data_IF_028805959731
#
_entry.id   IF_028805959731
#
_cell.length_a   1.000
_cell.length_b   1.000
_cell.length_c   1.000
_cell.angle_alpha   90.00
_cell.angle_beta   90.00
_cell.angle_gamma   90.00
#
_symmetry.space_group_name_H-M   'P 1'
#
loop_
_entity.id
_entity.type
_entity.pdbx_description
1 polymer ?
#
# COMPACT_ATOMS: atom_id res chain seq x y z
N UNK A 1 -6.33 20.16 -34.36
CA UNK A 1 -5.08 19.20 -34.27
C UNK A 1 -4.42 18.93 -32.75
N UNK A 2 -4.20 19.91 -31.34
CA UNK A 2 -3.70 19.59 -29.92
C UNK A 2 -4.52 18.42 -29.53
N UNK A 3 -6.08 18.84 -29.70
CA UNK A 3 -7.16 18.66 -28.79
C UNK A 3 -7.17 17.31 -29.58
N UNK A 4 -7.83 16.86 -30.95
CA UNK A 4 -7.54 15.77 -31.46
C UNK A 4 -6.92 14.80 -31.19
N UNK A 5 -5.33 15.09 -30.85
CA UNK A 5 -4.57 14.26 -30.40
C UNK A 5 -4.34 13.75 -29.30
N UNK A 6 -5.04 14.63 -28.35
CA UNK A 6 -5.70 14.15 -26.80
C UNK A 6 -6.66 12.84 -26.62
N UNK A 7 -7.69 13.66 -27.65
CA UNK A 7 -8.97 12.86 -27.63
C UNK A 7 -8.07 11.35 -28.28
N UNK A 8 -7.30 11.02 -28.91
CA UNK A 8 -6.59 9.76 -29.36
C UNK A 8 -5.91 9.00 -28.68
N UNK A 9 -5.36 9.73 -27.99
CA UNK A 9 -4.60 9.21 -26.68
C UNK A 9 -5.12 8.78 -25.66
N UNK A 10 -6.32 9.66 -25.22
CA UNK A 10 -7.19 9.07 -24.38
C UNK A 10 -8.09 7.44 -24.68
N UNK A 11 -8.12 7.54 -26.22
CA UNK A 11 -8.91 6.86 -26.59
C UNK A 11 -8.04 5.14 -26.48
N UNK A 12 -6.81 5.31 -26.95
CA UNK A 12 -5.95 4.69 -27.06
C UNK A 12 -5.39 4.45 -25.42
N UNK A 13 -5.27 5.00 -24.47
CA UNK A 13 -5.23 4.49 -23.26
C UNK A 13 -6.21 3.78 -22.75
N UNK A 14 -7.41 4.11 -23.09
CA UNK A 14 -8.73 3.54 -22.45
C UNK A 14 -9.32 2.17 -23.04
N UNK A 15 -9.16 2.51 -24.78
CA UNK A 15 -9.47 1.55 -25.05
C UNK A 15 -9.18 0.18 -24.57
N UNK A 16 -8.11 -0.51 -24.17
CA UNK A 16 -7.41 -1.71 -24.00
C UNK A 16 -7.68 -2.06 -22.45
N UNK A 17 -8.28 -1.17 -21.50
CA UNK A 17 -8.43 -1.16 -20.10
C UNK A 17 -9.93 -1.67 -19.54
N UNK A 18 -9.85 -2.58 -18.68
CA UNK A 18 -11.40 -2.69 -17.87
C UNK A 18 -11.22 -2.06 -16.80
N UNK A 19 -10.72 -1.83 -16.35
CA UNK A 19 -10.51 -1.09 -15.26
C UNK A 19 -9.50 0.15 -14.58
N UNK A 20 -10.17 1.13 -14.23
CA UNK A 20 -8.91 2.15 -14.05
C UNK A 20 -7.84 2.08 -12.89
N UNK A 21 -6.89 1.64 -13.60
CA UNK A 21 -5.45 1.20 -12.67
C UNK A 21 -4.82 2.45 -11.85
N UNK A 22 -4.34 2.40 -10.49
CA UNK A 22 -3.66 3.10 -9.88
C UNK A 22 -2.13 3.80 -11.05
N UNK A 23 -1.62 2.94 -11.93
CA UNK A 23 -0.28 3.06 -12.25
C UNK A 23 -1.15 3.93 -13.77
N UNK A 24 -2.34 3.63 -14.31
CA UNK A 24 -2.86 4.68 -15.44
C UNK A 24 -3.41 5.96 -14.67
N UNK A 25 -3.76 5.97 -13.56
CA UNK A 25 -4.02 7.68 -12.94
C UNK A 25 -2.85 7.97 -12.58
N UNK A 26 -1.62 7.58 -12.46
CA UNK A 26 -0.36 8.71 -12.31
C UNK A 26 0.16 8.60 -13.63
N UNK A 27 -0.17 8.15 -14.50
CA UNK A 27 0.77 8.16 -16.09
C UNK A 27 0.12 9.37 -16.20
N UNK A 28 -1.60 9.90 -15.98
CA UNK A 28 -2.56 10.45 -16.11
C UNK A 28 -2.41 11.93 -15.95
N UNK A 29 -1.96 11.83 -14.50
CA UNK A 29 -1.77 12.82 -13.94
C UNK A 29 -0.14 13.37 -14.02
N UNK A 30 0.83 12.79 -14.13
CA UNK A 30 1.80 13.03 -14.94
C UNK A 30 1.53 13.90 -16.32
N UNK A 31 0.92 14.32 -17.29
CA UNK A 31 0.66 14.46 -18.43
C UNK A 31 -0.36 15.68 -18.47
N UNK A 32 -1.58 14.97 -17.46
CA UNK A 32 -2.33 16.43 -17.47
C UNK A 32 -2.68 16.62 -16.17
N UNK A 33 -2.16 17.42 -15.44
CA UNK A 33 -2.14 17.83 -13.30
C UNK A 33 -3.39 17.79 -13.26
N UNK A 34 -3.82 18.76 -13.85
CA UNK A 34 -5.80 19.75 -14.01
C UNK A 34 -6.60 18.38 -14.39
N UNK A 35 -6.15 17.25 -14.69
CA UNK A 35 -7.40 16.23 -14.91
C UNK A 35 -7.95 15.92 -13.75
N UNK A 36 -9.25 15.79 -13.09
CA UNK A 36 -9.21 15.30 -11.87
C UNK A 36 -9.74 13.90 -11.93
N UNK A 37 -10.41 13.04 -11.01
CA UNK A 37 -10.80 12.20 -10.86
C UNK A 37 -12.11 11.55 -11.54
N UNK A 38 -13.09 12.74 -11.48
CA UNK A 38 -13.90 12.74 -12.10
C UNK A 38 -14.52 12.76 -13.64
N UNK A 39 -13.39 13.28 -14.24
CA UNK A 39 -12.98 13.24 -15.52
C UNK A 39 -12.48 11.97 -16.42
N UNK A 40 -11.41 11.38 -15.00
CA UNK A 40 -11.30 10.49 -15.96
C UNK A 40 -12.52 9.29 -15.86
N UNK A 41 -12.94 9.33 -15.11
CA UNK A 41 -14.33 7.87 -14.76
C UNK A 41 -15.30 8.48 -15.74
N UNK A 42 -15.85 9.89 -16.40
CA UNK A 42 -16.54 10.35 -17.15
C UNK A 42 -15.93 10.19 -18.57
N UNK A 43 -14.82 10.59 -18.80
CA UNK A 43 -14.27 9.79 -20.08
C UNK A 43 -14.15 8.31 -20.55
N UNK A 44 -13.67 7.72 -19.32
CA UNK A 44 -13.35 6.01 -19.43
C UNK A 44 -15.19 5.34 -19.95
N UNK A 45 -16.02 6.33 -19.22
CA UNK A 45 -17.39 5.61 -19.56
C UNK A 45 -17.92 6.13 -21.11
N UNK A 46 -17.74 7.40 -21.65
CA UNK A 46 -17.92 8.12 -23.16
C UNK A 46 -16.99 6.62 -23.90
N UNK A 47 -15.78 6.72 -23.61
CA UNK A 47 -15.09 5.50 -24.26
C UNK A 47 -15.40 4.19 -24.35
N UNK A 48 -16.24 4.04 -23.47
CA UNK A 48 -16.91 2.53 -23.00
C UNK A 48 -18.21 2.59 -24.08
N UNK A 49 -19.02 3.51 -23.70
CA UNK A 49 -19.94 3.75 -24.45
C UNK A 49 -19.97 3.66 -26.12
N UNK A 50 -18.64 4.48 -26.71
CA UNK A 50 -18.03 5.05 -28.37
C UNK A 50 -17.78 3.62 -28.88
N UNK A 51 -17.00 2.54 -27.50
CA UNK A 51 -16.38 1.35 -28.26
C UNK A 51 -17.92 -0.10 -28.36
N UNK A 52 -18.68 -0.16 -27.10
CA UNK A 52 -20.43 -0.65 -27.47
C UNK A 52 -20.57 -0.20 -28.84
N UNK A 53 -21.02 1.11 -29.07
CA UNK A 53 -21.71 1.73 -30.04
C UNK A 53 -21.10 1.25 -31.39
N UNK A 54 -19.07 0.97 -31.48
CA UNK A 54 -18.85 0.88 -32.74
C UNK A 54 -18.57 -0.85 -33.22
N UNK A 55 -19.30 -1.37 -34.31
CA UNK A 55 -19.07 -2.33 -34.85
C UNK A 55 -17.86 -3.52 -34.74
N UNK A 56 -18.44 -4.69 -34.38
CA UNK A 56 -17.03 -5.65 -34.22
C UNK A 56 -15.91 -5.70 -35.06
N UNK A 57 -16.47 -5.49 -36.40
CA UNK A 57 -15.39 -5.20 -37.88
C UNK A 57 -14.15 -4.17 -37.39
N UNK A 58 -15.06 -2.85 -36.55
CA UNK A 58 -13.72 -2.14 -36.63
C UNK A 58 -12.07 -2.25 -35.73
N UNK A 59 -12.79 -2.97 -34.78
CA UNK A 59 -11.56 -3.61 -34.22
C UNK A 59 -10.24 -4.15 -34.83
N UNK A 60 -10.30 -4.98 -35.40
CA UNK A 60 -10.00 -6.01 -36.66
C UNK A 60 -9.10 -4.64 -37.56
N UNK A 61 -9.84 -3.75 -38.50
CA UNK A 61 -9.06 -3.06 -38.85
C UNK A 61 -7.96 -2.09 -38.61
N UNK A 62 -8.67 -1.90 -37.06
CA UNK A 62 -7.83 -0.87 -36.38
C UNK A 62 -6.72 -1.11 -36.13
N UNK A 63 -6.40 -3.00 -35.88
CA UNK A 63 -5.24 -3.21 -35.07
C UNK A 63 -4.11 -3.36 -36.46
N UNK A 64 -5.22 -3.75 -37.14
CA UNK A 64 -3.91 -3.74 -38.46
C UNK A 64 -3.70 -2.42 -38.85
N UNK A 65 -4.07 -1.24 -38.73
CA UNK A 65 -3.72 0.18 -39.16
C UNK A 65 -2.42 0.46 -38.25
N UNK A 66 -2.90 0.92 -36.75
CA UNK A 66 -2.11 1.17 -35.58
C UNK A 66 -0.72 0.12 -35.91
N UNK A 67 -0.62 -0.89 -35.90
CA UNK A 67 0.44 -2.10 -35.79
C UNK A 67 1.46 -1.73 -37.39
N UNK A 68 0.56 -0.74 -38.24
CA UNK A 68 1.69 -0.29 -39.61
C UNK A 68 1.96 1.00 -39.33
N UNK A 69 1.57 1.49 -38.70
CA UNK A 69 1.72 3.22 -38.35
C UNK A 69 2.98 3.72 -37.10
N UNK A 70 3.65 2.79 -37.01
CA UNK A 70 5.10 3.64 -36.44
C UNK A 70 5.75 3.63 -37.61
N UNK A 71 6.22 4.38 -38.16
CA UNK A 71 7.33 4.53 -39.06
C UNK A 71 8.36 3.84 -38.50
N UNK A 72 9.13 3.16 -38.44
CA UNK A 72 10.38 2.58 -37.87
C UNK A 72 11.37 3.54 -37.90
N UNK A 73 11.20 4.47 -36.66
CA UNK A 73 11.96 5.26 -36.17
C UNK A 73 13.07 5.06 -35.62
N UNK A 74 14.27 4.31 -36.58
CA UNK A 74 15.37 3.97 -36.46
C UNK A 74 16.12 4.63 -35.32
N UNK A 75 15.89 4.11 -33.88
CA UNK A 75 16.47 4.47 -32.78
C UNK A 75 17.96 4.76 -33.06
N UNK A 76 18.43 5.70 -32.96
CA UNK A 76 19.86 5.89 -32.57
C UNK A 76 20.46 4.74 -32.24
N UNK A 77 21.22 3.71 -32.06
CA UNK A 77 21.64 2.58 -31.11
C UNK A 77 20.78 1.45 -31.45
N UNK A 78 19.86 1.18 -31.91
CA UNK A 78 18.85 0.31 -32.50
C UNK A 78 19.80 -0.83 -32.40
N UNK A 79 20.87 -0.81 -33.82
CA UNK A 79 21.79 -1.87 -34.31
C UNK A 79 22.48 -1.92 -33.34
N UNK A 80 22.88 -1.35 -32.16
CA UNK A 80 24.35 -1.52 -30.99
C UNK A 80 23.54 -2.80 -30.29
N UNK A 81 24.14 -3.74 -30.22
CA UNK A 81 24.03 -4.88 -29.65
C UNK A 81 24.83 -4.61 -28.25
N UNK A 82 24.35 -4.36 -27.02
CA UNK A 82 24.45 -4.39 -25.45
C UNK A 82 24.68 -5.63 -24.84
N UNK A 83 25.52 -5.98 -24.64
CA UNK A 83 26.36 -7.17 -24.37
C UNK A 83 26.27 -6.77 -22.47
N UNK A 84 25.30 -7.42 -21.54
CA UNK A 84 24.89 -7.11 -20.35
C UNK A 84 26.59 -8.31 -19.75
N UNK A 85 27.13 -6.72 -19.28
CA UNK A 85 28.80 -7.30 -18.71
C UNK A 85 28.37 -7.98 -17.10
N UNK A 86 28.34 -9.49 -17.27
CA UNK A 86 28.13 -9.65 -16.09
C UNK A 86 29.36 -9.84 -15.26
N UNK A 87 29.58 -8.64 -14.63
CA UNK A 87 30.60 -8.71 -13.27
C UNK A 87 30.38 -9.87 -12.44
N UNK A 88 31.30 -11.54 -13.01
CA UNK A 88 31.61 -12.45 -11.97
C UNK A 88 32.30 -11.60 -11.06
N UNK A 89 31.62 -11.37 -9.32
CA UNK A 89 32.31 -11.32 -8.80
C UNK A 89 32.95 -12.50 -7.65
N UNK A 90 33.99 -12.61 -7.83
CA UNK A 90 34.55 -14.34 -7.30
C UNK A 90 35.55 -13.84 -5.86
N UNK A 91 35.19 -12.92 -5.42
CA UNK A 91 35.90 -12.30 -4.46
C UNK A 91 35.30 -10.86 -3.62
N UNK A 92 34.76 -10.61 -2.36
CA UNK A 92 33.97 -9.49 -2.06
C UNK A 92 35.46 -8.55 -2.23
N UNK A 93 34.41 -7.73 -3.07
CA UNK A 93 35.35 -6.38 -3.21
C UNK A 93 35.31 -5.10 -1.77
N UNK A 94 36.67 -5.12 -1.08
CA UNK A 94 37.11 -4.90 0.25
C UNK A 94 36.10 -3.62 0.14
N UNK A 95 35.48 -2.61 -0.89
CA UNK A 95 35.02 -1.63 -0.73
C UNK A 95 33.66 -1.18 -0.66
N UNK A 96 33.17 -2.48 -0.95
CA UNK A 96 31.73 -2.85 -0.69
C UNK A 96 31.50 -3.23 0.00
N UNK A 97 30.24 -2.10 1.16
CA UNK A 97 29.58 -2.99 2.37
C UNK A 97 29.10 -4.28 1.99
N UNK A 98 28.79 -5.02 3.15
CA UNK A 98 27.88 -6.07 3.28
C UNK A 98 26.56 -6.04 2.92
N UNK A 99 26.07 -5.17 3.14
CA UNK A 99 24.75 -5.08 2.33
C UNK A 99 24.76 -4.86 0.58
N UNK A 100 25.41 -4.43 0.19
CA UNK A 100 25.71 -4.05 -0.95
C UNK A 100 26.61 -5.40 -1.98
N UNK A 101 26.93 -5.88 -0.74
CA UNK A 101 27.47 -7.70 -1.12
C UNK A 101 26.30 -8.21 -1.77
N UNK A 102 25.33 -8.44 -0.54
CA UNK A 102 24.29 -9.20 -0.68
C UNK A 102 23.26 -9.06 -1.96
N UNK A 103 23.17 -7.33 -2.16
CA UNK A 103 22.43 -6.79 -3.06
C UNK A 103 22.69 -7.53 -4.52
N UNK A 104 23.87 -7.20 -4.82
CA UNK A 104 24.60 -7.53 -5.96
C UNK A 104 24.83 -9.12 -6.43
N UNK A 105 24.87 -10.28 -5.46
CA UNK A 105 24.77 -11.50 -5.27
C UNK A 105 23.31 -11.70 -5.76
N UNK A 106 22.28 -11.37 -4.77
CA UNK A 106 20.96 -11.94 -4.66
C UNK A 106 20.20 -10.80 -6.60
N UNK A 107 20.24 -9.85 -7.14
CA UNK A 107 20.79 -9.65 -8.11
C UNK A 107 21.12 -10.44 -9.60
N UNK A 108 22.31 -11.25 -9.31
CA UNK A 108 22.98 -12.18 -10.28
C UNK A 108 22.15 -13.36 -10.36
N UNK A 109 21.68 -13.79 -8.97
CA UNK A 109 20.84 -15.12 -8.79
C UNK A 109 19.62 -15.06 -10.08
N UNK A 110 18.73 -13.94 -9.75
CA UNK A 110 18.09 -13.24 -10.60
C UNK A 110 18.15 -13.22 -11.92
N UNK A 111 19.20 -12.88 -11.87
CA UNK A 111 19.26 -12.67 -13.64
C UNK A 111 20.10 -14.16 -14.25
N UNK A 112 20.28 -15.27 -13.37
CA UNK A 112 20.62 -16.71 -13.83
C UNK A 112 19.03 -16.99 -13.83
N UNK A 113 18.06 -16.80 -12.94
CA UNK A 113 17.14 -17.62 -13.35
C UNK A 113 16.22 -16.93 -14.33
N UNK A 114 16.84 -16.00 -14.82
CA UNK A 114 16.26 -15.49 -16.48
C UNK A 114 16.56 -15.59 -17.57
N UNK A 115 17.75 -15.99 -17.77
CA UNK A 115 18.67 -16.40 -18.79
C UNK A 115 18.29 -17.89 -19.53
N UNK A 116 17.07 -18.30 -19.45
CA UNK A 116 16.61 -19.34 -20.37
C UNK A 116 15.97 -18.98 -21.60
N UNK A 117 16.44 -18.16 -22.52
CA UNK A 117 16.08 -17.37 -23.13
C UNK A 117 16.97 -17.63 -24.47
N UNK A 118 17.84 -18.36 -25.25
CA UNK A 118 18.12 -18.09 -26.85
C UNK A 118 17.12 -18.51 -27.31
N UNK A 119 16.07 -18.01 -28.41
CA UNK A 119 16.34 -17.84 -30.17
C UNK A 119 15.46 -19.02 -31.13
N UNK A 120 14.62 -18.94 -31.14
CA UNK A 120 13.91 -19.64 -32.29
C UNK A 120 12.63 -19.22 -32.65
N UNK A 121 12.27 -17.75 -33.47
CA UNK A 121 10.69 -18.05 -34.21
C UNK A 121 9.48 -18.25 -33.69
N UNK A 122 8.51 -17.48 -34.91
CA UNK A 122 7.43 -17.07 -34.25
C UNK A 122 6.38 -17.46 -33.96
N UNK A 123 5.62 -17.65 -32.83
CA UNK A 123 4.49 -18.46 -32.57
C UNK A 123 3.79 -17.90 -31.30
N UNK A 124 2.46 -17.54 -31.94
CA UNK A 124 0.92 -17.27 -31.74
C UNK A 124 1.08 -15.90 -30.30
N UNK A 125 0.35 -15.19 -30.12
CA UNK A 125 0.12 -14.38 -28.99
C UNK A 125 0.43 -14.87 -27.74
N UNK A 126 0.59 -14.60 -26.77
CA UNK A 126 0.70 -15.04 -25.00
C UNK A 126 -1.12 -14.86 -25.13
N UNK A 127 -1.12 -16.33 -24.95
CA UNK A 127 -2.45 -16.95 -24.69
C UNK A 127 -2.14 -16.98 -22.92
N UNK A 128 -3.40 -16.24 -22.03
CA UNK A 128 -3.33 -16.18 -21.08
C UNK A 128 -2.36 -16.55 -20.34
N UNK A 129 -1.03 -15.70 -19.31
CA UNK A 129 -0.97 -15.39 -18.16
C UNK A 129 -1.34 -17.03 -17.48
N UNK A 130 -0.89 -18.52 -17.31
CA UNK A 130 -1.15 -19.39 -16.81
C UNK A 130 -1.04 -18.92 -14.86
N UNK A 131 -2.48 -18.68 -14.69
CA UNK A 131 -3.05 -18.18 -13.32
C UNK A 131 -2.50 -19.10 -12.29
N UNK A 132 -1.79 -18.62 -11.41
CA UNK A 132 -0.72 -19.73 -10.50
C UNK A 132 -1.87 -20.38 -10.18
N UNK A 133 -2.29 -21.36 -10.32
CA UNK A 133 -3.03 -22.73 -9.75
C UNK A 133 -3.00 -22.71 -7.68
N UNK A 134 -2.29 -22.18 -7.51
CA UNK A 134 -1.80 -22.16 -5.80
C UNK A 134 -2.43 -20.74 -5.70
N UNK A 135 -3.32 -19.98 -5.40
CA UNK A 135 -4.26 -19.25 -5.14
C UNK A 135 -4.65 -18.94 -3.57
N UNK A 136 -4.49 -17.89 -3.07
CA UNK A 136 -4.74 -17.94 -1.38
C UNK A 136 -5.92 -18.60 -1.47
N UNK A 137 -6.66 -18.24 -2.19
CA UNK A 137 -8.28 -19.34 -2.06
C UNK A 137 -7.95 -20.76 -1.90
N UNK A 138 -7.07 -21.09 -2.93
CA UNK A 138 -6.95 -22.89 -3.23
C UNK A 138 -6.26 -23.02 -1.72
N UNK A 139 -5.55 -22.78 -0.92
CA UNK A 139 -4.95 -22.46 0.14
C UNK A 139 -6.13 -22.57 1.37
N UNK A 140 -7.02 -21.87 1.38
CA UNK A 140 -8.01 -22.01 2.11
C UNK A 140 -9.11 -22.92 1.58
N UNK A 141 -9.19 -23.50 0.63
CA UNK A 141 -10.60 -24.43 0.60
C UNK A 141 -9.67 -25.66 0.80
N UNK A 142 -7.96 -26.04 0.76
CA UNK A 142 -7.84 -27.09 0.86
C UNK A 142 -7.65 -27.32 2.97
N UNK A 143 -7.18 -26.19 3.41
CA UNK A 143 -7.13 -26.26 4.76
C UNK A 143 -9.07 -26.35 5.53
N UNK A 144 -9.62 -25.47 4.82
CA UNK A 144 -11.30 -26.04 4.75
C UNK A 144 -11.79 -27.35 4.99
N UNK A 145 -11.18 -28.40 4.06
CA UNK A 145 -11.53 -29.58 3.81
C UNK A 145 -10.72 -30.51 4.96
N UNK A 146 -9.57 -30.10 5.71
CA UNK A 146 -9.04 -30.16 6.93
C UNK A 146 -9.97 -29.69 8.16
N UNK A 147 -10.35 -28.82 8.71
CA UNK A 147 -11.19 -28.06 9.14
C UNK A 147 -12.54 -28.91 9.08
N UNK A 148 -13.09 -29.21 8.06
CA UNK A 148 -14.38 -30.06 8.16
C UNK A 148 -14.45 -31.28 8.82
N UNK A 149 -13.44 -31.95 8.51
CA UNK A 149 -12.87 -33.51 8.86
C UNK A 149 -13.09 -33.08 10.94
N UNK A 150 -12.40 -32.28 11.32
CA UNK A 150 -11.85 -31.98 12.77
C UNK A 150 -13.27 -31.37 13.23
N UNK A 151 -14.51 -31.32 13.30
CA UNK A 151 -15.83 -31.05 13.96
C UNK A 151 -15.24 -30.89 15.76
N UNK A 152 -14.97 -30.04 16.28
CA UNK A 152 -15.09 -29.85 17.78
C UNK A 152 -13.57 -29.19 18.21
N UNK A 153 -12.66 -29.23 17.89
CA UNK A 153 -11.17 -29.24 18.33
C UNK A 153 -10.55 -28.06 18.30
N UNK A 154 -11.52 -27.22 17.10
CA UNK A 154 -10.19 -25.54 16.79
C UNK A 154 -10.53 -24.42 17.75
N UNK A 155 -9.19 -24.26 18.21
CA UNK A 155 -8.94 -23.02 19.18
C UNK A 155 -8.77 -21.97 18.01
N UNK A 156 -8.47 -21.93 16.99
CA UNK A 156 -8.49 -20.76 15.96
C UNK A 156 -9.51 -20.67 15.17
N UNK A 157 -9.66 -19.46 14.78
CA UNK A 157 -10.79 -19.13 13.55
C UNK A 157 -10.14 -19.66 11.91
N UNK A 158 -10.62 -20.20 10.79
CA UNK A 158 -10.92 -20.65 9.62
C UNK A 158 -9.80 -19.91 8.94
N UNK A 159 -9.93 -18.62 9.05
CA UNK A 159 -8.42 -17.29 8.68
C UNK A 159 -7.67 -17.47 9.56
N UNK A 160 -7.47 -17.85 10.76
CA UNK A 160 -6.14 -18.02 11.72
C UNK A 160 -5.42 -19.09 11.78
N UNK A 161 -6.14 -19.62 11.59
CA UNK A 161 -5.77 -21.50 10.70
C UNK A 161 -4.85 -21.22 9.39
N UNK A 162 -5.55 -20.62 8.52
CA UNK A 162 -4.99 -20.36 7.20
C UNK A 162 -3.42 -19.43 6.71
N UNK A 163 -3.65 -18.80 8.02
CA UNK A 163 -2.22 -17.45 7.95
C UNK A 163 -1.39 -18.20 8.67
N UNK A 164 -1.53 -19.29 9.89
CA UNK A 164 -0.41 -20.11 10.67
C UNK A 164 0.13 -20.95 9.45
N UNK A 165 -1.03 -22.13 8.73
CA UNK A 165 -0.05 -22.61 7.84
C UNK A 165 0.70 -21.52 6.99
N UNK A 166 0.48 -20.68 6.24
CA UNK A 166 1.26 -19.80 5.34
C UNK A 166 2.44 -19.19 5.86
N UNK A 167 2.35 -18.77 7.62
CA UNK A 167 3.79 -18.44 8.06
C UNK A 167 4.42 -19.28 8.50
N UNK A 168 3.64 -20.61 8.12
CA UNK A 168 5.29 -21.59 8.32
C UNK A 168 5.87 -22.38 7.24
N UNK A 169 4.65 -21.87 6.17
CA UNK A 169 5.62 -22.15 5.09
C UNK A 169 6.56 -21.13 4.35
N UNK A 170 6.47 -19.46 4.91
CA UNK A 170 7.20 -18.79 4.37
C UNK A 170 8.61 -18.55 5.13
N UNK A 171 8.59 -19.60 6.55
CA UNK A 171 9.82 -19.41 7.43
C UNK A 171 10.88 -19.72 7.16
N UNK A 172 12.25 -19.24 7.01
CA UNK A 172 13.37 -19.81 6.95
C UNK A 172 14.06 -21.24 6.95
N UNK A 173 12.96 -21.94 7.36
CA UNK A 173 12.92 -23.69 7.89
C UNK A 173 13.30 -24.56 7.01
N UNK A 174 14.64 -25.44 7.77
CA UNK A 174 14.38 -26.60 6.24
C UNK A 174 12.65 -27.08 5.98
N UNK A 175 12.64 -28.36 5.31
CA UNK A 175 11.60 -28.53 4.46
C UNK A 175 11.00 -29.62 5.56
N UNK A 176 12.26 -30.50 6.19
CA UNK A 176 12.35 -31.12 7.63
C UNK A 176 11.53 -30.75 7.99
N UNK A 177 12.23 -29.42 8.90
CA UNK A 177 11.12 -28.46 10.04
C UNK A 177 9.99 -28.37 9.91
N UNK A 178 9.93 -27.76 8.69
CA UNK A 178 8.62 -27.70 8.18
C UNK A 178 7.28 -28.39 8.40
N UNK A 179 7.81 -29.59 7.40
CA UNK A 179 7.23 -30.61 7.54
C UNK A 179 6.75 -31.37 9.18
N UNK A 180 7.42 -31.27 9.90
CA UNK A 180 6.78 -31.30 11.13
C UNK A 180 6.47 -30.45 12.25
N UNK A 181 6.38 -29.57 11.65
CA UNK A 181 5.80 -27.96 12.37
C UNK A 181 4.15 -27.89 11.97
N UNK A 182 3.89 -28.44 10.13
CA UNK A 182 2.67 -28.55 9.42
C UNK A 182 2.38 -29.31 10.18
N UNK A 183 2.85 -30.82 10.32
CA UNK A 183 1.79 -31.87 11.06
C UNK A 183 1.20 -31.68 12.42
N UNK A 184 1.99 -31.19 13.02
CA UNK A 184 1.56 -30.17 14.27
C UNK A 184 0.51 -29.48 14.25
N UNK A 185 0.39 -28.79 13.06
CA UNK A 185 -0.26 -27.57 13.03
C UNK A 185 -1.86 -28.16 12.49
N UNK A 186 -1.89 -29.31 11.29
CA UNK A 186 -2.50 -29.30 10.35
C UNK A 186 -3.23 -30.83 10.94
N UNK A 187 -2.17 -31.82 11.38
CA UNK A 187 -2.41 -33.21 11.86
C UNK A 187 -1.77 -34.27 11.23
N UNK A 188 -1.36 -35.30 11.68
CA UNK A 188 -0.52 -36.33 10.85
C UNK A 188 -1.50 -37.10 9.90
N UNK A 189 -2.68 -36.65 9.81
CA UNK A 189 -3.82 -37.57 9.32
C UNK A 189 -4.04 -37.12 8.08
N UNK A 190 -3.37 -35.72 7.55
CA UNK A 190 -3.14 -34.96 6.46
C UNK A 190 -1.70 -35.00 6.03
N UNK A 191 -1.20 -36.24 6.10
CA UNK A 191 0.62 -36.24 5.62
C UNK A 191 0.52 -35.46 3.83
N UNK A 192 -0.29 -36.32 3.11
CA UNK A 192 -0.70 -36.25 1.75
C UNK A 192 -1.09 -34.64 1.52
N UNK A 193 -1.58 -33.88 2.19
CA UNK A 193 -1.58 -32.18 1.91
C UNK A 193 -0.25 -31.57 2.06
N UNK A 194 0.02 -31.83 3.52
CA UNK A 194 1.58 -31.28 3.72
C UNK A 194 2.40 -31.69 3.22
N UNK A 195 2.89 -33.21 2.32
CA UNK A 195 3.41 -33.53 1.01
C UNK A 195 3.44 -32.47 0.26
N UNK A 196 2.57 -32.10 -0.35
CA UNK A 196 1.49 -31.56 -1.67
C UNK A 196 2.01 -29.97 -1.47
N UNK A 197 1.49 -29.48 -0.07
CA UNK A 197 2.20 -27.92 0.08
C UNK A 197 3.68 -27.65 0.31
N UNK A 198 4.95 -28.58 1.07
CA UNK A 198 6.14 -28.44 0.69
C UNK A 198 6.43 -28.74 -0.82
N UNK A 199 6.10 -29.67 -1.52
CA UNK A 199 6.47 -29.72 -2.87
C UNK A 199 6.48 -28.84 -3.61
N UNK A 200 5.61 -28.15 -3.44
CA UNK A 200 4.57 -26.86 -4.07
C UNK A 200 5.20 -26.00 -3.66
N UNK A 201 5.88 -25.61 -2.07
CA UNK A 201 6.54 -24.14 -1.40
C UNK A 201 6.21 -22.90 -2.13
N UNK A 202 7.14 -22.76 -2.72
CA UNK A 202 7.63 -21.75 -3.83
C UNK A 202 6.84 -21.26 -4.60
N UNK A 203 5.62 -21.98 -5.30
CA UNK A 203 4.93 -21.94 -5.89
C UNK A 203 3.49 -21.31 -5.44
N UNK A 204 3.29 -22.25 -4.50
CA UNK A 204 2.25 -21.27 -3.18
C UNK A 204 2.35 -20.00 -2.84
N UNK A 205 3.94 -19.62 -2.36
CA UNK A 205 4.06 -18.40 -1.72
C UNK A 205 4.00 -17.52 -2.68
N UNK A 206 4.56 -17.63 -4.02
CA UNK A 206 4.67 -16.78 -5.35
C UNK A 206 3.09 -16.40 -5.63
N UNK A 207 2.46 -17.50 -5.91
CA UNK A 207 0.80 -17.40 -5.87
C UNK A 207 -0.11 -16.30 -5.20
N UNK A 208 0.16 -16.53 -3.86
CA UNK A 208 -0.23 -16.32 -2.56
C UNK A 208 0.18 -14.56 -2.49
N UNK A 209 1.27 -14.19 -2.42
CA UNK A 209 1.67 -13.13 -2.61
C UNK A 209 1.39 -12.20 -3.94
N UNK A 210 1.42 -12.65 -4.95
CA UNK A 210 1.11 -12.27 -6.24
C UNK A 210 -0.36 -11.68 -6.09
N UNK A 211 -1.42 -12.63 -5.84
CA UNK A 211 -2.43 -12.38 -5.22
C UNK A 211 -3.02 -11.56 -4.69
N UNK A 212 -1.97 -11.34 -3.97
CA UNK A 212 -2.65 -10.46 -2.54
C UNK A 212 -1.79 -8.54 -3.04
N UNK A 213 -1.09 -9.05 -4.06
CA UNK A 213 -0.24 -7.57 -5.37
C UNK A 213 -1.98 -7.11 -5.99
N UNK A 214 -3.08 -7.87 -6.15
CA UNK A 214 -3.58 -7.53 -7.24
C UNK A 214 -5.33 -7.21 -6.44
N UNK A 215 -5.00 -6.83 -4.64
CA UNK A 215 -6.14 -6.32 -4.46
C UNK A 215 -6.09 -4.85 -4.11
N UNK A 216 -6.31 -4.05 -4.42
CA UNK A 216 -6.41 -2.56 -4.01
C UNK A 216 -6.49 -2.90 -2.57
N UNK A 217 -5.77 -2.84 -1.79
CA UNK A 217 -4.90 -2.47 -0.23
C UNK A 217 -6.02 -1.25 0.32
N UNK A 218 -6.94 -2.15 1.07
CA UNK A 218 -7.59 -0.73 2.00
C UNK A 218 -6.17 -0.59 2.84
N UNK A 219 -6.30 0.59 3.38
CA UNK A 219 -5.31 1.35 4.05
C UNK A 219 -5.17 0.50 5.56
N UNK A 220 -4.42 -0.45 5.96
CA UNK A 220 -4.23 -0.83 6.60
C UNK A 220 -2.89 -0.76 7.27
N UNK A 221 -2.41 0.10 8.07
CA UNK A 221 -1.45 0.70 8.21
C UNK A 221 -0.49 0.20 8.97
N UNK A 222 0.50 -0.21 7.82
CA UNK A 222 1.56 -1.82 8.66
C UNK A 222 2.02 -0.80 9.14
N UNK A 223 3.44 -1.56 10.14
CA UNK A 223 4.15 -0.88 10.88
C UNK A 223 5.67 -0.59 10.32
N UNK A 224 6.13 1.09 10.41
CA UNK A 224 6.67 2.25 9.80
C UNK A 224 8.03 1.37 9.96
N UNK A 225 8.57 -0.33 9.94
CA UNK A 225 9.44 -0.43 9.71
C UNK A 225 10.24 -1.54 7.97
N UNK A 226 8.79 -1.54 7.36
CA UNK A 226 8.90 -2.35 6.09
C UNK A 226 8.99 -1.22 5.24
N UNK A 227 8.61 0.01 5.39
CA UNK A 227 8.32 1.03 4.54
C UNK A 227 10.42 1.93 4.43
N UNK A 228 11.07 1.48 5.54
CA UNK A 228 12.38 2.22 5.46
C UNK A 228 13.08 1.53 4.63
N UNK A 229 13.02 0.05 4.66
CA UNK A 229 13.69 -1.08 3.57
C UNK A 229 13.48 -0.79 2.31
N UNK A 230 12.75 -0.49 1.94
CA UNK A 230 12.51 -0.01 0.39
C UNK A 230 12.59 0.95 -0.55
N UNK A 231 12.98 1.99 0.13
CA UNK A 231 13.64 3.49 -0.30
C UNK A 231 14.60 3.52 -0.42
N UNK A 232 15.96 4.39 -1.65
CA UNK A 232 16.67 4.09 -1.63
C UNK A 232 17.31 4.81 -0.67
N UNK A 233 19.01 4.89 -0.50
CA UNK A 233 19.55 5.66 0.80
C UNK A 233 19.55 6.90 0.34
N UNK A 234 19.07 8.00 0.25
CA UNK A 234 18.87 9.03 0.02
C UNK A 234 19.93 9.52 0.92
N UNK A 235 21.54 10.33 0.66
CA UNK A 235 22.48 11.10 1.20
C UNK A 235 21.60 12.32 2.06
N UNK A 236 22.44 12.94 2.97
CA UNK A 236 21.72 14.23 3.92
C UNK A 236 21.31 14.85 3.48
N UNK A 237 19.70 15.21 3.64
CA UNK A 237 18.72 15.68 3.01
C UNK A 237 19.12 17.21 3.47
N UNK A 238 19.71 18.23 2.88
CA UNK A 238 20.14 19.53 3.72
C UNK A 238 18.32 20.22 3.47
N UNK A 239 18.16 20.40 4.64
CA UNK A 239 16.78 21.21 4.42
C UNK A 239 17.23 22.62 4.78
N UNK A 240 16.86 23.47 3.80
CA UNK A 240 17.19 24.96 4.15
C UNK A 240 15.65 25.36 4.44
N UNK A 241 15.85 26.10 6.26
CA UNK A 241 14.58 26.52 6.52
C UNK A 241 14.84 28.24 6.16
N UNK A 242 13.53 28.59 6.20
CA UNK A 242 13.90 30.81 6.33
C UNK A 242 13.92 30.79 7.18
N UNK A 243 14.07 32.09 7.27
CA UNK A 243 14.41 32.85 8.79
C UNK A 243 13.19 33.19 9.12
N UNK A 244 12.13 33.40 8.67
CA UNK A 244 10.44 33.22 8.82
C UNK A 244 10.16 32.50 9.74
N UNK A 245 10.58 31.11 9.13
CA UNK A 245 10.26 29.57 9.52
C UNK A 245 10.70 29.37 10.92
N UNK A 246 12.01 29.90 11.32
CA UNK A 246 13.05 29.93 12.57
C UNK A 246 12.58 30.56 13.51
N UNK A 247 11.98 31.79 13.32
CA UNK A 247 11.30 32.48 13.98
C UNK A 247 9.84 31.75 14.81
N UNK A 248 9.03 31.27 13.72
CA UNK A 248 8.09 30.65 14.16
C UNK A 248 8.44 29.30 15.43
N UNK A 249 9.19 28.73 14.56
CA UNK A 249 9.42 27.54 15.23
C UNK A 249 9.61 27.94 16.92
N UNK A 250 10.51 29.27 17.16
CA UNK A 250 10.95 29.70 18.59
C UNK A 250 9.84 30.31 19.32
N UNK A 251 8.62 30.71 18.47
CA UNK A 251 7.53 31.50 19.05
C UNK A 251 6.99 30.26 19.31
N UNK A 252 6.50 28.89 18.97
CA UNK A 252 6.07 27.58 19.00
C UNK A 252 6.48 27.67 20.19
N UNK A 253 7.95 27.01 20.45
CA UNK A 253 8.63 26.39 21.29
C UNK A 253 8.42 27.05 22.57
N UNK A 254 8.30 28.66 23.14
CA UNK A 254 7.97 29.47 23.75
C UNK A 254 6.78 29.52 24.45
N UNK A 255 5.47 29.07 23.65
CA UNK A 255 4.46 29.17 23.68
C UNK A 255 4.28 27.79 24.71
N UNK A 256 4.54 26.06 23.84
CA UNK A 256 4.54 25.06 24.66
C UNK A 256 5.11 25.29 26.40
N UNK A 257 6.52 25.50 26.48
CA UNK A 257 6.46 25.91 27.62
C UNK A 257 5.40 26.88 28.56
N UNK A 258 5.62 27.76 28.46
CA UNK A 258 4.44 28.30 28.87
C UNK A 258 2.91 27.66 29.05
N UNK A 259 2.58 27.05 28.12
CA UNK A 259 1.41 26.17 28.24
C UNK A 259 1.59 24.96 29.32
N UNK A 260 2.99 24.28 29.22
CA UNK A 260 3.48 23.45 30.33
C UNK A 260 3.70 23.85 31.49
N UNK A 261 4.19 25.44 32.10
CA UNK A 261 4.31 25.72 33.19
C UNK A 261 2.52 25.90 33.83
N UNK A 262 1.48 26.44 32.73
CA UNK A 262 0.31 26.50 33.56
C UNK A 262 -0.43 25.63 33.88
N UNK A 263 0.14 24.11 33.62
CA UNK A 263 -0.57 22.83 33.33
C UNK A 263 0.18 22.34 35.11
N UNK A 264 1.53 22.71 34.84
CA UNK A 264 2.16 22.74 36.09
C UNK A 264 1.49 23.37 37.85
N UNK A 265 1.11 24.20 37.52
CA UNK A 265 0.54 25.01 38.52
C UNK A 265 -1.16 25.11 38.67
N UNK A 266 -1.70 24.07 37.97
CA UNK A 266 -3.18 22.97 38.02
C UNK A 266 -2.97 22.15 38.84
N UNK A 267 -1.99 22.29 40.11
CA UNK A 267 -2.32 20.72 40.54
C UNK A 267 -3.37 20.96 41.97
N UNK A 268 -4.47 20.45 42.27
CA UNK A 268 -5.83 21.32 42.75
C UNK A 268 -5.46 20.55 43.86
N UNK A 269 -4.68 20.68 44.62
CA UNK A 269 -4.83 20.24 46.28
C UNK A 269 -3.96 21.17 47.34
N UNK A 270 -3.97 22.63 46.81
CA UNK A 270 -3.65 23.73 48.01
C UNK A 270 -4.85 24.77 48.01
N UNK A 271 -5.45 24.56 48.92
CA UNK A 271 -6.66 25.42 49.28
C UNK A 271 -6.56 26.82 49.41
N UNK A 272 -5.37 27.80 49.51
CA UNK A 272 -4.97 28.60 49.28
C UNK A 272 -5.00 29.07 47.91
N UNK A 273 -4.87 27.80 46.47
CA UNK A 273 -4.67 28.41 45.52
C UNK A 273 -6.07 29.84 45.01
N UNK A 274 -7.56 29.12 45.48
CA UNK A 274 -8.43 29.43 45.22
C UNK A 274 -8.22 31.10 45.72
N UNK A 275 -7.90 31.69 46.79
CA UNK A 275 -7.54 33.16 47.17
C UNK A 275 -6.68 33.94 45.97
N UNK A 276 -5.52 33.42 45.64
CA UNK A 276 -4.27 33.35 44.71
C UNK A 276 -4.74 34.55 43.41
N UNK A 277 -5.54 34.03 42.68
CA UNK A 277 -6.35 34.60 41.43
C UNK A 277 -7.43 35.63 41.37
N UNK A 278 -6.93 36.46 41.08
CA UNK A 278 -7.96 37.99 41.15
C UNK A 278 -8.82 37.80 40.31
N UNK A 279 -8.43 37.45 39.31
CA UNK A 279 -9.92 37.50 38.45
C UNK A 279 -11.00 36.30 38.44
N UNK A 280 -10.26 35.08 38.97
CA UNK A 280 -11.89 33.96 39.51
C UNK A 280 -12.27 34.35 40.67
N UNK A 281 -11.71 35.40 41.72
CA UNK A 281 -12.64 36.24 42.72
C UNK A 281 -13.70 36.95 42.23
N UNK A 282 -13.33 37.71 40.86
CA UNK A 282 -14.19 38.50 40.30
C UNK A 282 -15.60 37.74 40.10
N UNK A 283 -15.19 36.68 38.82
CA UNK A 283 -15.62 35.86 38.56
C UNK A 283 -16.65 35.15 39.41
N UNK A 284 -16.19 34.91 40.43
CA UNK A 284 -16.97 33.64 41.54
C UNK A 284 -17.89 35.22 42.31
N UNK A 285 -17.55 36.63 42.37
CA UNK A 285 -18.41 37.31 43.08
C UNK A 285 -19.85 37.71 42.19
N UNK A 286 -19.15 38.33 40.87
CA UNK A 286 -20.51 38.20 40.02
C UNK A 286 -21.22 37.14 39.54
N UNK A 287 -20.91 36.18 39.40
CA UNK A 287 -22.14 34.80 39.97
C UNK A 287 -22.61 34.46 40.97
N UNK A 288 -22.54 35.09 42.44
CA UNK A 288 -22.94 35.32 43.33
C UNK A 288 -24.43 36.08 43.63
N UNK A 289 -23.48 37.26 42.93
CA UNK A 289 -24.65 38.74 42.50
C UNK A 289 -25.73 38.11 41.45
N UNK A 290 -25.17 37.57 40.66
CA UNK A 290 -26.16 36.62 39.70
C UNK A 290 -27.52 36.17 40.07
N UNK A 291 -26.69 34.92 41.11
CA UNK A 291 -28.09 33.93 41.85
C UNK A 291 -28.63 34.48 42.89
N UNK A 292 -28.32 35.56 43.74
CA UNK A 292 -28.51 36.87 44.33
C UNK A 292 -29.95 37.30 43.80
N UNK A 293 -29.77 38.09 42.90
CA UNK A 293 -30.60 38.78 41.64
C UNK A 293 -31.46 37.68 41.81
N UNK A 294 -30.96 36.66 40.81
CA UNK A 294 -32.42 35.61 40.79
C UNK A 294 -32.97 35.20 41.59
N UNK A 295 -32.52 34.82 42.85
CA UNK A 295 -33.32 34.69 43.79
C UNK A 295 -34.16 36.03 44.85
N UNK A 296 -34.09 36.55 44.76
CA UNK A 296 -34.90 38.45 44.73
C UNK A 296 -35.87 38.21 43.68
N UNK A 297 -35.65 37.93 42.36
CA UNK A 297 -36.98 37.72 41.51
C UNK A 297 -37.84 36.68 42.18
N UNK A 298 -37.18 35.37 42.37
CA UNK A 298 -38.33 34.36 42.53
C UNK A 298 -38.98 34.84 44.19
N UNK A 299 -38.42 35.64 44.48
CA UNK A 299 -38.83 35.87 46.11
C UNK A 299 -40.04 36.64 45.77
N UNK A 300 -39.78 37.89 44.87
CA UNK A 300 -40.83 38.84 44.47
C UNK A 300 -41.85 38.04 43.79
N UNK A 301 -41.49 37.43 42.96
CA UNK A 301 -42.56 36.08 42.32
C UNK A 301 -43.54 35.43 43.36
N UNK A 302 -43.10 35.14 44.16
CA UNK A 302 -43.68 34.60 45.02
C UNK A 302 -44.68 34.77 46.37
N UNK A 303 -44.12 36.42 46.58
CA UNK A 303 -44.85 37.35 47.22
C UNK A 303 -45.97 38.04 46.49
N UNK A 304 -46.08 37.73 45.18
CA UNK A 304 -47.04 38.72 44.37
C UNK A 304 -47.87 37.92 44.00
N UNK A 305 -48.29 36.82 44.52
CA UNK A 305 -49.16 35.52 44.50
C UNK A 305 -49.94 35.74 46.01
N UNK A 306 -51.05 36.77 45.96
CA UNK A 306 -52.36 36.39 46.73
C UNK A 306 -53.36 35.20 45.65
#
# INVERSE_FOLDING_TARGET
SQIDSVCIYLFELFRNVNQIQVSLLKELKLRFPTYTQQLVTHTFELIRSLIHSLKPSFDEEYSSRTSSKTPSKQLFGEATVFHPVSIQINEPLPWLDRLSYDFAYQEQENIKNEETWTEALPIAAPTAAAASIYTKKWLENQLRTVLKVRDGENILGPQEFCNLVFETLVSSSSDDEIQHSLCDIVGYEHIELISELIQNRQMIIDGILTSAKARPREIVRAPELIQRQLQPIHGPTIVVQSEQEKRLGKLIRKQDRKQQQQSQQQQPDDPLSEFANPDMLRYERERELLLATEKRYEKLSTLSQP
#
